data_IF_165978249323
#
_entry.id   IF_165978249323
#
_cell.length_a   1.000
_cell.length_b   1.000
_cell.length_c   1.000
_cell.angle_alpha   90.00
_cell.angle_beta   90.00
_cell.angle_gamma   90.00
#
_symmetry.space_group_name_H-M   'P 1'
#
loop_
_entity.id
_entity.type
_entity.pdbx_description
1 polymer ?
#
# COMPACT_ATOMS: atom_id res chain seq x y z
N UNK A 1 4.85 5.01 1.92
CA UNK A 1 3.00 5.08 2.84
C UNK A 1 3.09 5.52 4.39
N UNK A 2 3.79 4.96 4.88
CA UNK A 2 4.50 5.12 6.64
C UNK A 2 4.85 6.44 6.97
N UNK A 3 6.03 6.87 5.94
CA UNK A 3 6.15 8.11 6.32
C UNK A 3 5.53 9.35 5.81
N UNK A 4 4.59 9.21 4.99
CA UNK A 4 3.25 9.92 4.13
C UNK A 4 2.12 10.42 5.55
N UNK A 5 2.14 8.94 6.63
CA UNK A 5 0.81 8.99 7.25
C UNK A 5 1.46 10.26 8.73
N UNK A 6 3.21 9.63 9.05
CA UNK A 6 3.48 10.13 9.83
C UNK A 6 3.64 11.46 9.77
N UNK A 7 3.92 12.01 8.52
CA UNK A 7 4.08 13.29 7.86
C UNK A 7 2.89 14.12 8.13
N UNK A 8 1.61 13.30 8.36
CA UNK A 8 0.38 13.65 8.02
C UNK A 8 -0.05 13.70 9.52
N UNK A 9 0.49 13.60 10.92
CA UNK A 9 0.41 13.50 11.86
C UNK A 9 -0.27 12.12 12.77
N UNK A 10 -0.46 11.18 12.04
CA UNK A 10 -0.85 9.87 12.37
C UNK A 10 0.17 9.50 12.99
N UNK A 11 0.29 8.76 14.71
CA UNK A 11 0.92 8.24 15.47
C UNK A 11 1.76 7.19 14.79
N UNK A 12 2.95 6.84 15.30
CA UNK A 12 3.83 6.54 14.68
C UNK A 12 3.51 4.76 14.49
N UNK A 13 2.83 4.05 15.31
CA UNK A 13 1.87 2.99 15.64
C UNK A 13 0.94 2.89 14.48
N UNK A 14 -0.32 3.71 14.31
CA UNK A 14 -0.99 4.08 13.81
C UNK A 14 -0.83 3.74 12.19
N UNK A 15 0.57 4.58 11.87
CA UNK A 15 1.29 4.92 10.94
C UNK A 15 1.81 3.60 10.26
N UNK A 16 2.43 2.68 11.25
CA UNK A 16 2.88 1.64 10.79
C UNK A 16 1.67 0.42 10.19
N UNK A 17 0.53 0.37 11.08
CA UNK A 17 -0.67 -0.27 11.00
C UNK A 17 -1.09 -0.43 9.63
N UNK A 18 -1.33 1.11 9.31
CA UNK A 18 -2.25 1.48 8.37
C UNK A 18 -1.70 1.40 7.02
N UNK A 19 -0.27 1.75 7.07
CA UNK A 19 0.58 1.34 6.31
C UNK A 19 1.04 -0.15 5.71
N UNK A 20 1.28 -0.62 6.55
CA UNK A 20 1.47 -2.34 5.60
C UNK A 20 0.24 -2.77 5.42
N UNK A 21 -0.93 -2.21 5.77
CA UNK A 21 -2.08 -2.90 5.52
C UNK A 21 -2.71 -1.93 4.61
N UNK A 22 -2.26 -1.25 3.82
CA UNK A 22 -2.37 -0.49 2.84
C UNK A 22 -1.64 -1.46 1.22
N UNK A 23 -0.61 -1.58 2.10
CA UNK A 23 0.65 -1.90 1.00
C UNK A 23 0.28 -3.29 0.77
N UNK A 24 -0.73 -4.35 1.67
CA UNK A 24 -1.02 -5.50 1.51
C UNK A 24 -2.38 -5.37 0.27
N UNK A 25 -3.48 -4.26 0.77
CA UNK A 25 -4.30 -4.06 -0.31
C UNK A 25 -3.75 -3.84 -1.68
N UNK A 26 -2.36 -2.79 -1.68
CA UNK A 26 -1.89 -2.59 -3.64
C UNK A 26 -1.42 -3.48 -4.00
N UNK A 27 -0.79 -4.29 -3.43
CA UNK A 27 0.58 -5.65 -3.67
C UNK A 27 -0.80 -6.88 -4.28
N UNK A 28 -2.18 -6.95 -3.46
CA UNK A 28 -3.19 -8.31 -3.88
C UNK A 28 -3.87 -7.30 -5.30
N UNK A 29 -3.70 -6.09 -5.30
CA UNK A 29 -4.70 -5.59 -7.09
C UNK A 29 -3.79 -5.36 -7.77
N UNK A 30 -2.08 -5.39 -7.72
CA UNK A 30 -1.46 -5.26 -8.27
C UNK A 30 -1.09 -6.86 -9.20
N UNK A 31 -1.11 -8.21 -8.13
CA UNK A 31 -1.42 -9.39 -8.59
C UNK A 31 -2.28 -9.79 -9.09
N UNK A 32 -3.81 -8.78 -9.42
CA UNK A 32 -5.07 -9.04 -10.05
C UNK A 32 -4.66 -9.33 -11.78
N UNK A 33 -3.20 -8.61 -12.54
CA UNK A 33 -2.98 -9.05 -13.71
C UNK A 33 -2.34 -9.89 -14.35
N UNK A 34 -1.34 -9.74 -13.58
CA UNK A 34 -0.22 -11.03 -14.15
C UNK A 34 0.44 -12.60 -12.48
N UNK A 35 -0.13 -12.35 -11.99
CA UNK A 35 0.09 -13.21 -10.68
C UNK A 35 0.75 -12.58 -9.53
N UNK A 36 0.55 -13.05 -8.40
CA UNK A 36 0.78 -12.33 -7.09
C UNK A 36 2.78 -12.85 -7.32
N UNK A 37 3.19 -13.99 -7.88
CA UNK A 37 4.66 -13.86 -8.00
C UNK A 37 5.59 -12.83 -9.04
N UNK A 38 4.35 -12.03 -9.79
CA UNK A 38 5.07 -11.14 -10.67
C UNK A 38 5.37 -9.94 -10.69
N UNK A 39 4.91 -9.76 -8.85
CA UNK A 39 4.39 -8.43 -8.53
C UNK A 39 5.53 -7.76 -8.26
N UNK A 40 6.11 -6.48 -9.09
CA UNK A 40 7.30 -5.98 -8.79
C UNK A 40 6.96 -4.53 -7.89
N UNK A 41 7.74 -3.95 -7.06
CA UNK A 41 7.14 -2.64 -6.27
C UNK A 41 6.82 -1.47 -7.02
N UNK A 42 6.72 -0.87 -8.08
CA UNK A 42 6.23 -0.31 -9.15
C UNK A 42 4.88 -0.53 -9.61
N UNK A 43 4.84 -1.60 -9.70
CA UNK A 43 3.05 -2.01 -9.89
C UNK A 43 1.98 -1.89 -8.17
N UNK A 44 2.98 -2.49 -7.03
CA UNK A 44 2.02 -1.43 -5.93
C UNK A 44 1.96 -0.36 -5.72
N UNK A 45 3.16 0.70 -6.07
CA UNK A 45 3.05 1.78 -6.18
C UNK A 45 2.44 2.91 -7.22
N UNK A 46 2.23 1.93 -8.19
CA UNK A 46 0.65 2.14 -9.39
C UNK A 46 -0.69 1.64 -8.97
N UNK A 47 -0.42 0.80 -8.22
CA UNK A 47 -2.05 0.35 -7.29
C UNK A 47 -1.96 0.81 -6.14
N UNK A 48 -1.53 1.80 -5.70
CA UNK A 48 -1.34 2.37 -3.96
C UNK A 48 -3.04 3.26 -4.21
N UNK A 49 -3.00 4.46 -4.85
CA UNK A 49 -4.32 5.37 -4.90
C UNK A 49 -5.40 4.68 -4.55
N UNK A 50 -5.55 3.77 -5.88
CA UNK A 50 -6.91 2.49 -5.89
C UNK A 50 -6.90 1.84 -4.74
N UNK A 51 -5.96 1.39 -3.72
CA UNK A 51 -6.09 0.87 -2.67
C UNK A 51 -6.23 1.29 -1.56
N UNK A 52 -6.10 2.55 -1.61
CA UNK A 52 -6.83 3.68 -0.72
C UNK A 52 -8.11 4.11 0.20
N UNK A 53 -8.24 3.87 -1.47
CA UNK A 53 -10.23 3.87 -1.70
C UNK A 53 -10.96 2.96 -0.91
N UNK A 54 -12.09 2.80 -0.45
CA UNK A 54 -13.01 1.78 -0.12
C UNK A 54 -13.54 1.05 -0.65
#
# INVERSE_FOLDING_TARGET
>A
VIAALVARGVSAEQAACAGVHAHLRAGRRAGDAHGPDHVIASDVIRALPAALTP
#
